data_IF_791805488649
#
_entry.id   IF_791805488649
#
_cell.length_a   1.000
_cell.length_b   1.000
_cell.length_c   1.000
_cell.angle_alpha   90.00
_cell.angle_beta   90.00
_cell.angle_gamma   90.00
#
_symmetry.space_group_name_H-M   'P 1'
#
loop_
_entity.id
_entity.type
_entity.pdbx_description
1 polymer ?
#
# COMPACT_ATOMS: atom_id res chain seq x y z
N UNK A 1 17.75 -48.23 -26.12
CA UNK A 1 18.50 -47.39 -25.08
C UNK A 1 17.97 -46.19 -26.22
N UNK A 2 16.62 -45.43 -25.78
CA UNK A 2 16.46 -44.34 -26.32
C UNK A 2 16.43 -43.42 -25.35
N UNK A 3 16.94 -41.94 -25.02
CA UNK A 3 16.97 -40.77 -24.02
C UNK A 3 17.74 -39.91 -24.69
N UNK A 4 18.15 -39.67 -26.04
CA UNK A 4 19.06 -38.23 -25.74
C UNK A 4 18.47 -37.14 -27.54
N UNK A 5 17.11 -37.09 -27.49
CA UNK A 5 16.82 -36.52 -28.66
C UNK A 5 15.92 -34.97 -28.27
N UNK A 6 16.12 -34.38 -26.94
CA UNK A 6 15.31 -33.57 -26.89
C UNK A 6 16.66 -32.28 -26.38
N UNK A 7 17.75 -32.16 -26.80
CA UNK A 7 18.44 -31.48 -26.39
C UNK A 7 18.82 -29.82 -27.44
N UNK A 8 18.46 -30.48 -28.88
CA UNK A 8 18.99 -29.52 -29.56
C UNK A 8 17.90 -28.50 -30.31
N UNK A 9 16.93 -28.62 -29.75
CA UNK A 9 15.59 -27.64 -30.11
C UNK A 9 15.98 -26.15 -29.92
N UNK A 10 16.29 -25.98 -28.85
CA UNK A 10 16.42 -24.75 -28.17
C UNK A 10 17.71 -24.09 -28.80
N UNK A 11 18.65 -24.47 -29.23
CA UNK A 11 20.13 -23.88 -29.59
C UNK A 11 19.98 -23.15 -30.68
N UNK A 12 18.75 -23.86 -32.06
CA UNK A 12 18.35 -23.29 -33.01
C UNK A 12 17.46 -22.11 -33.21
N UNK A 13 16.33 -22.01 -32.03
CA UNK A 13 15.57 -20.66 -31.96
C UNK A 13 16.45 -19.41 -31.52
N UNK A 14 17.53 -20.01 -30.41
CA UNK A 14 18.17 -18.93 -30.00
C UNK A 14 19.28 -18.25 -30.88
N UNK A 15 19.11 -18.88 -32.22
CA UNK A 15 19.82 -17.77 -33.41
C UNK A 15 18.91 -17.21 -33.96
N UNK A 16 17.91 -17.34 -33.97
CA UNK A 16 17.09 -16.95 -34.92
C UNK A 16 16.44 -15.37 -34.08
N UNK A 17 16.55 -15.70 -33.11
CA UNK A 17 15.60 -14.44 -31.98
C UNK A 17 16.68 -13.46 -32.06
N UNK A 18 16.80 -11.97 -31.76
CA UNK A 18 17.14 -10.56 -31.78
C UNK A 18 17.73 -10.73 -30.19
N UNK A 19 19.15 -10.26 -30.30
CA UNK A 19 19.61 -9.92 -28.44
C UNK A 19 18.86 -9.17 -27.77
N UNK A 20 18.13 -8.55 -28.21
CA UNK A 20 16.82 -7.84 -27.06
C UNK A 20 15.89 -8.85 -27.00
N UNK A 21 15.13 -9.70 -27.78
CA UNK A 21 14.93 -11.09 -27.67
C UNK A 21 14.98 -11.82 -26.55
N UNK A 22 16.37 -12.47 -26.86
CA UNK A 22 16.96 -13.03 -26.00
C UNK A 22 17.04 -12.38 -23.90
N UNK A 23 17.52 -11.39 -24.43
CA UNK A 23 17.16 -10.01 -22.60
C UNK A 23 16.11 -10.26 -22.36
N UNK A 24 14.78 -10.23 -23.29
CA UNK A 24 13.85 -9.92 -22.73
C UNK A 24 13.06 -10.95 -22.27
N UNK A 25 13.43 -12.35 -22.71
CA UNK A 25 13.14 -13.67 -22.05
C UNK A 25 14.30 -13.90 -20.93
N UNK A 26 15.39 -13.77 -20.65
CA UNK A 26 15.87 -14.00 -19.59
C UNK A 26 15.18 -12.99 -18.45
N UNK A 27 14.60 -12.28 -18.53
CA UNK A 27 14.06 -10.91 -17.65
C UNK A 27 12.82 -11.39 -17.21
N UNK A 28 12.20 -12.18 -17.72
CA UNK A 28 10.55 -12.53 -17.99
C UNK A 28 11.19 -13.74 -16.62
N UNK A 29 12.15 -14.67 -17.22
CA UNK A 29 12.56 -15.74 -16.51
C UNK A 29 12.76 -15.92 -14.98
N UNK A 30 13.96 -14.40 -14.93
CA UNK A 30 14.05 -14.33 -13.54
C UNK A 30 12.98 -13.33 -12.68
N UNK A 31 12.08 -13.02 -13.37
CA UNK A 31 10.76 -12.17 -12.65
C UNK A 31 10.09 -13.29 -12.12
N UNK A 32 9.53 -14.82 -12.85
CA UNK A 32 9.53 -15.71 -12.44
C UNK A 32 9.86 -16.53 -11.03
N UNK A 33 10.66 -16.75 -11.67
CA UNK A 33 11.81 -17.13 -10.17
C UNK A 33 11.81 -16.31 -9.00
N UNK A 34 12.14 -15.00 -9.24
CA UNK A 34 11.57 -13.95 -7.80
C UNK A 34 10.45 -14.02 -7.17
N UNK A 35 9.51 -13.87 -8.14
CA UNK A 35 8.15 -13.76 -7.76
C UNK A 35 7.21 -14.73 -7.00
N UNK A 36 7.65 -16.22 -7.12
CA UNK A 36 7.15 -17.03 -5.89
C UNK A 36 7.57 -17.23 -4.54
N UNK A 37 8.81 -17.26 -4.70
CA UNK A 37 9.51 -16.69 -3.42
C UNK A 37 9.28 -15.33 -2.52
N UNK A 38 9.19 -14.24 -3.42
CA UNK A 38 9.01 -13.15 -2.75
C UNK A 38 7.21 -13.08 -2.17
N UNK A 39 6.63 -13.76 -3.02
CA UNK A 39 5.10 -13.40 -3.24
C UNK A 39 4.47 -14.25 -1.38
N UNK A 40 5.37 -15.54 -1.12
CA UNK A 40 4.97 -16.01 -0.12
C UNK A 40 5.61 -15.21 1.35
N UNK A 41 6.69 -14.71 1.26
CA UNK A 41 7.36 -13.90 2.20
C UNK A 41 6.56 -12.32 2.19
N UNK A 42 5.97 -11.98 1.37
CA UNK A 42 5.19 -10.82 0.99
C UNK A 42 3.92 -10.53 2.04
N UNK A 43 3.46 -11.87 1.79
CA UNK A 43 2.12 -12.16 2.39
C UNK A 43 2.09 -12.22 3.67
N UNK A 44 3.06 -13.05 3.89
CA UNK A 44 3.78 -13.12 5.59
C UNK A 44 3.74 -12.43 6.37
N UNK A 45 4.70 -11.06 5.87
CA UNK A 45 5.04 -10.37 6.51
C UNK A 45 4.04 -9.33 6.52
N UNK A 46 2.70 -8.87 5.53
CA UNK A 46 1.66 -8.27 5.57
C UNK A 46 1.01 -8.45 6.60
N UNK A 47 0.52 -9.98 6.70
CA UNK A 47 -0.52 -10.71 7.82
C UNK A 47 0.31 -10.48 9.22
N UNK A 48 1.90 -10.10 9.44
CA UNK A 48 2.17 -9.58 10.66
C UNK A 48 2.08 -8.39 11.23
N UNK A 49 2.47 -7.73 10.05
CA UNK A 49 1.68 -6.13 10.27
C UNK A 49 0.16 -5.75 10.50
N UNK A 50 -0.39 -6.74 9.88
CA UNK A 50 -1.94 -6.43 9.70
C UNK A 50 -2.80 -7.94 9.72
N UNK A 51 -2.93 -8.29 10.92
CA UNK A 51 -3.76 -10.15 11.04
C UNK A 51 -4.55 -9.94 10.55
N UNK A 52 -5.40 -8.84 10.32
CA UNK A 52 -7.02 -8.88 9.50
C UNK A 52 -6.54 -9.07 8.17
N UNK A 53 -5.50 -8.84 7.46
CA UNK A 53 -5.36 -9.46 6.44
C UNK A 53 -5.27 -10.75 6.11
N UNK A 54 -5.15 -11.19 6.95
CA UNK A 54 -4.43 -13.10 6.42
C UNK A 54 -5.82 -13.41 5.89
N UNK A 55 -6.82 -12.87 5.97
CA UNK A 55 -8.34 -13.86 5.78
C UNK A 55 -8.92 -13.29 4.45
N UNK A 56 -8.21 -12.01 3.88
CA UNK A 56 -8.48 -11.60 2.83
C UNK A 56 -7.53 -12.61 1.51
N UNK A 57 -6.02 -12.67 2.16
CA UNK A 57 -4.64 -12.89 1.25
C UNK A 57 -4.61 -14.53 1.57
N UNK A 58 -5.57 -15.19 2.08
CA UNK A 58 -5.23 -16.45 2.02
C UNK A 58 -4.37 -17.24 2.80
N UNK A 59 -3.52 -16.45 3.69
CA UNK A 59 -3.12 -17.36 5.15
C UNK A 59 -3.27 -18.47 5.89
N UNK A 60 -3.01 -19.54 5.76
CA UNK A 60 -3.69 -20.74 6.39
C UNK A 60 -3.08 -20.49 7.68
N UNK A 61 -3.93 -19.96 8.60
CA UNK A 61 -3.93 -20.12 10.01
C UNK A 61 -5.07 -20.57 10.70
N UNK A 62 -5.39 -21.37 11.94
CA UNK A 62 -6.86 -22.20 11.72
C UNK A 62 -7.42 -21.15 12.69
N UNK A 63 -9.12 -20.96 12.34
CA UNK A 63 -9.31 -19.79 12.74
C UNK A 63 -9.32 -20.11 14.62
N UNK A 64 -9.16 -19.10 14.71
CA UNK A 64 -9.17 -18.37 16.18
C UNK A 64 -10.64 -17.66 16.12
N UNK A 65 -11.51 -18.79 16.64
CA UNK A 65 -12.75 -18.00 17.14
C UNK A 65 -13.19 -16.92 17.15
N UNK A 66 -14.14 -16.01 16.37
CA UNK A 66 -14.70 -14.64 16.96
C UNK A 66 -14.54 -14.46 18.37
N UNK A 67 -13.79 -13.79 18.84
CA UNK A 67 -14.33 -12.81 20.30
C UNK A 67 -15.12 -12.20 20.05
N UNK A 68 -16.09 -12.36 20.55
CA UNK A 68 -16.95 -11.84 20.82
C UNK A 68 -16.25 -10.37 21.58
N UNK A 69 -16.73 -9.47 20.80
CA UNK A 69 -16.64 -7.65 21.06
C UNK A 69 -16.16 -7.47 22.40
N UNK A 70 -14.26 -7.68 23.03
CA UNK A 70 -14.03 -6.70 24.03
C UNK A 70 -13.73 -5.47 23.00
N UNK A 71 -14.86 -4.89 23.23
CA UNK A 71 -14.31 -3.07 23.33
C UNK A 71 -13.35 -3.01 23.60
N UNK A 72 -12.15 -2.33 22.60
CA UNK A 72 -11.17 -2.03 22.64
C UNK A 72 -10.89 -1.11 23.64
N UNK A 73 -10.66 -1.22 24.72
CA UNK A 73 -9.84 0.02 25.14
C UNK A 73 -8.60 0.53 24.40
N UNK A 74 -9.12 0.72 23.36
CA UNK A 74 -7.89 1.54 22.90
C UNK A 74 -8.01 3.23 23.35
N UNK A 75 -7.19 3.34 24.03
CA UNK A 75 -7.48 4.64 25.17
C UNK A 75 -7.47 6.18 24.04
N UNK A 76 -8.64 6.68 24.21
CA UNK A 76 -9.10 7.99 23.16
C UNK A 76 -7.65 8.59 22.75
N UNK A 77 -8.03 9.67 21.94
CA UNK A 77 -6.93 10.68 22.24
C UNK A 77 -6.89 11.37 23.33
N UNK A 78 -6.00 12.31 23.85
CA UNK A 78 -6.24 12.56 25.59
C UNK A 78 -6.88 13.61 25.40
N UNK A 79 -7.99 13.83 26.91
CA UNK A 79 -9.38 14.65 26.92
C UNK A 79 -8.82 16.47 26.58
N UNK A 80 -8.52 17.02 25.64
CA UNK A 80 -8.53 18.24 25.45
C UNK A 80 -8.64 19.11 26.79
N UNK A 81 -7.94 19.75 27.28
CA UNK A 81 -8.64 21.04 28.53
C UNK A 81 -9.99 21.82 28.39
N UNK A 82 -10.81 22.12 28.89
CA UNK A 82 -12.16 22.66 28.54
C UNK A 82 -11.70 24.07 28.16
N UNK A 83 -10.53 24.67 29.19
CA UNK A 83 -10.17 26.57 28.80
C UNK A 83 -8.55 26.03 28.06
N UNK A 84 -8.86 26.37 27.15
CA UNK A 84 -7.09 26.10 26.40
C UNK A 84 -6.90 27.21 26.07
N UNK A 85 -6.22 28.21 26.34
CA UNK A 85 -6.08 29.21 26.14
C UNK A 85 -5.47 29.76 25.20
N UNK A 86 -4.29 28.82 24.72
CA UNK A 86 -4.15 28.63 23.56
C UNK A 86 -4.85 28.88 22.52
N UNK A 87 -5.52 27.89 21.93
CA UNK A 87 -6.53 27.37 21.07
C UNK A 87 -7.27 28.54 21.20
N UNK A 88 -8.13 28.96 22.03
CA UNK A 88 -9.11 30.43 22.07
C UNK A 88 -8.05 31.20 21.44
N UNK A 89 -6.50 31.53 21.92
CA UNK A 89 -5.76 33.01 20.94
C UNK A 89 -5.94 32.58 19.88
N UNK A 90 -5.85 31.16 19.31
CA UNK A 90 -5.17 31.39 17.56
C UNK A 90 -6.64 31.14 17.64
N UNK A 91 -7.80 30.75 17.43
CA UNK A 91 -9.26 31.24 16.88
C UNK A 91 -9.34 32.56 16.70
N UNK A 92 -9.01 32.94 17.77
CA UNK A 92 -9.50 34.77 18.04
C UNK A 92 -8.42 35.41 17.50
N UNK A 93 -7.35 35.11 17.31
CA UNK A 93 -6.39 35.69 15.78
C UNK A 93 -6.85 34.97 14.73
N UNK A 94 -7.45 34.22 14.31
CA UNK A 94 -7.74 33.59 12.84
C UNK A 94 -9.34 34.80 12.57
N UNK A 95 -10.33 35.06 13.77
CA UNK A 95 -11.20 35.95 13.66
C UNK A 95 -10.61 37.52 13.90
N UNK A 96 -9.24 37.79 14.32
CA UNK A 96 -8.55 38.93 14.40
C UNK A 96 -9.06 39.72 12.87
N UNK A 97 -7.91 38.72 11.94
CA UNK A 97 -7.42 39.25 10.56
C UNK A 97 -8.71 38.89 9.67
N UNK A 98 -9.81 38.69 10.21
CA UNK A 98 -10.79 38.50 9.02
C UNK A 98 -11.48 40.01 7.99
N UNK A 99 -11.15 40.95 8.82
CA UNK A 99 -11.35 42.33 8.48
C UNK A 99 -10.43 43.21 7.66
N UNK A 100 -9.12 42.61 6.90
CA UNK A 100 -8.06 42.94 6.08
C UNK A 100 -8.13 42.61 5.06
N UNK A 101 -8.45 41.69 4.51
CA UNK A 101 -8.60 41.13 2.95
C UNK A 101 -9.78 41.38 2.29
N UNK A 102 -9.99 42.49 2.15
CA UNK A 102 -11.47 43.04 1.20
C UNK A 102 -11.56 41.95 0.08
N UNK A 103 -12.78 41.77 -0.07
CA UNK A 103 -13.22 41.44 -1.33
C UNK A 103 -13.97 43.07 -1.57
N UNK A 104 -13.61 44.13 -2.77
CA UNK A 104 -13.94 44.96 -3.22
C UNK A 104 -15.45 44.79 -3.62
N UNK A 105 -16.57 45.02 -3.07
CA UNK A 105 -17.82 44.50 -3.57
C UNK A 105 -18.15 45.55 -5.04
N UNK A 106 -17.81 44.97 -6.13
CA UNK A 106 -18.00 45.80 -7.53
C UNK A 106 -19.73 45.78 -7.51
N UNK A 107 -19.90 47.46 -7.94
CA UNK A 107 -21.33 47.74 -8.01
C UNK A 107 -22.40 47.74 -7.71
N UNK A 108 -22.91 49.18 -7.62
CA UNK A 108 -23.76 49.80 -7.30
C UNK A 108 -24.28 51.46 -7.20
N UNK A 109 -23.54 51.90 -8.30
CA UNK A 109 -23.84 53.46 -8.53
C UNK A 109 -25.52 53.84 -8.95
N UNK A 110 -26.37 53.83 -7.44
CA UNK A 110 -27.19 55.08 -8.25
C UNK A 110 -27.66 55.97 -7.19
#
# INVERSE_FOLDING_TARGET
MASESNKSSKVDEARQESFKDQLDHVALQKKQDGQERQSSTLVEKITEYMPAASKILGGSKPEQQPQETAQSEVPGPPHRPDHDDKIEEFVRDQHRSGREMGVPIAGKDE
#
